data_IF_321259449451
#
_entry.id   IF_321259449451
#
_cell.length_a   1.000
_cell.length_b   1.000
_cell.length_c   1.000
_cell.angle_alpha   90.00
_cell.angle_beta   90.00
_cell.angle_gamma   90.00
#
_symmetry.space_group_name_H-M   'P 1'
#
loop_
_entity.id
_entity.type
_entity.pdbx_description
1 polymer ?
#
# COMPACT_ATOMS: atom_id res chain seq x y z
N UNK A 1 -11.27 -2.96 -17.52
CA UNK A 1 -10.12 -2.55 -15.74
C UNK A 1 -9.15 -3.29 -15.67
N UNK A 2 -7.68 -3.00 -15.86
CA UNK A 2 -6.95 -3.73 -15.72
C UNK A 2 -6.80 -4.82 -14.20
N UNK A 3 -6.68 -5.83 -13.97
CA UNK A 3 -6.46 -6.76 -12.49
C UNK A 3 -5.25 -6.22 -11.75
N UNK A 4 -5.07 -6.06 -10.37
CA UNK A 4 -3.72 -5.50 -10.24
C UNK A 4 -3.72 -6.69 -8.82
N UNK A 5 -2.62 -7.42 -8.73
CA UNK A 5 -2.24 -8.09 -7.89
C UNK A 5 -1.62 -7.23 -6.07
N UNK A 6 -2.13 -7.42 -5.42
CA UNK A 6 -1.51 -7.08 -3.78
C UNK A 6 -0.43 -8.10 -3.57
N UNK A 7 0.82 -7.85 -3.63
CA UNK A 7 1.83 -8.49 -3.65
C UNK A 7 3.25 -8.10 -2.59
N UNK A 8 2.33 -7.12 -1.51
CA UNK A 8 3.03 -6.93 -0.37
C UNK A 8 3.68 -8.44 0.64
N UNK A 9 5.25 -8.25 0.74
CA UNK A 9 5.43 -8.88 1.88
C UNK A 9 5.23 -8.78 2.80
N UNK A 10 5.20 -9.49 4.18
CA UNK A 10 4.78 -9.56 4.98
C UNK A 10 5.58 -8.82 6.08
N UNK A 11 6.75 -8.30 6.20
CA UNK A 11 7.30 -7.42 6.46
C UNK A 11 6.98 -5.50 5.80
N UNK A 12 6.86 -5.49 4.77
CA UNK A 12 6.21 -4.74 4.00
C UNK A 12 4.51 -4.08 4.70
N UNK A 13 4.24 -4.89 4.83
CA UNK A 13 2.95 -4.98 5.41
C UNK A 13 3.09 -4.44 6.77
N UNK A 14 4.11 -5.17 7.71
CA UNK A 14 4.10 -4.19 8.88
C UNK A 14 4.36 -3.01 9.07
N UNK A 15 5.67 -2.64 7.58
CA UNK A 15 5.90 -1.14 7.75
C UNK A 15 4.69 -0.35 7.80
N UNK A 16 3.72 -1.12 6.26
CA UNK A 16 2.89 0.00 6.24
C UNK A 16 1.49 0.15 7.10
N UNK A 17 1.44 -0.43 8.03
CA UNK A 17 -0.12 -0.37 8.80
C UNK A 17 -0.45 0.95 9.86
N UNK A 18 1.07 1.39 9.96
CA UNK A 18 1.19 2.83 10.51
C UNK A 18 -0.09 3.54 9.72
N UNK A 19 0.70 3.14 8.44
CA UNK A 19 -0.27 4.37 7.49
C UNK A 19 -1.82 4.23 7.38
N UNK A 20 -2.34 2.75 7.40
CA UNK A 20 -3.79 2.22 6.89
C UNK A 20 -5.02 2.90 7.59
N UNK A 21 -4.88 3.60 8.49
CA UNK A 21 -5.90 4.74 8.48
C UNK A 21 -5.88 5.93 7.58
N UNK A 22 -4.70 6.52 7.44
CA UNK A 22 -4.59 7.57 6.36
C UNK A 22 -5.11 7.17 4.82
N UNK A 23 -4.30 6.39 4.83
CA UNK A 23 -5.36 5.42 3.55
C UNK A 23 -6.59 5.37 3.37
N UNK A 24 -6.88 4.66 4.40
CA UNK A 24 -8.56 4.20 4.51
C UNK A 24 -9.26 5.92 4.44
N UNK A 25 -9.01 7.22 5.50
CA UNK A 25 -9.87 8.49 5.20
C UNK A 25 -9.60 8.92 3.80
N UNK A 26 -8.46 8.64 3.01
CA UNK A 26 -8.30 9.56 1.52
C UNK A 26 -9.25 8.73 1.03
N UNK A 27 -9.47 7.48 0.77
CA UNK A 27 -10.32 6.36 -0.25
C UNK A 27 -11.49 6.54 0.23
N UNK A 28 -12.52 6.79 1.59
CA UNK A 28 -13.20 6.96 2.52
C UNK A 28 -14.62 5.77 2.65
N UNK A 29 -13.18 4.73 2.98
CA UNK A 29 -13.20 3.06 3.35
C UNK A 29 -12.80 3.06 4.64
N UNK A 30 -13.15 1.89 5.29
CA UNK A 30 -12.33 1.39 6.78
C UNK A 30 -11.33 0.73 6.33
N UNK A 31 -10.36 1.62 7.43
CA UNK A 31 -9.20 0.73 7.96
C UNK A 31 -9.07 -1.01 7.94
N UNK A 32 -10.37 -1.44 7.82
CA UNK A 32 -10.33 -3.04 8.19
C UNK A 32 -9.78 -3.33 6.51
N UNK A 33 -10.63 -2.85 5.65
CA UNK A 33 -10.78 -3.12 4.17
C UNK A 33 -9.43 -2.44 3.79
N UNK A 34 -8.56 -1.61 3.61
CA UNK A 34 -7.53 -1.34 3.42
C UNK A 34 -6.46 -2.31 4.02
N UNK A 35 -6.57 -2.79 5.07
CA UNK A 35 -5.90 -3.99 5.75
C UNK A 35 -5.95 -5.11 4.92
N UNK A 36 -7.26 -5.25 4.91
CA UNK A 36 -7.84 -6.71 3.75
C UNK A 36 -7.00 -6.57 2.42
N UNK A 37 -6.65 -5.64 1.43
CA UNK A 37 -6.84 -4.92 0.42
C UNK A 37 -5.08 -5.92 0.70
N UNK A 38 -4.38 -4.72 1.62
CA UNK A 38 -2.53 -5.14 1.49
C UNK A 38 -2.46 -6.65 1.78
N UNK A 39 -2.85 -7.38 3.20
CA UNK A 39 -3.14 -8.73 2.64
C UNK A 39 -3.61 -9.98 1.76
N UNK A 40 -4.18 -9.10 0.55
CA UNK A 40 -5.29 -10.21 -0.24
C UNK A 40 -3.78 -10.61 -0.94
N UNK A 41 -3.69 -11.94 -0.93
CA UNK A 41 -3.36 -12.49 -2.33
C UNK A 41 -3.61 -13.01 -4.26
N UNK A 42 -4.63 -12.56 -4.03
CA UNK A 42 -5.80 -12.54 -4.96
C UNK A 42 -5.54 -11.20 -5.96
N UNK A 43 -5.69 -11.08 -7.05
CA UNK A 43 -5.89 -9.78 -8.11
C UNK A 43 -6.99 -9.16 -7.83
N UNK A 44 -7.09 -8.31 -7.67
CA UNK A 44 -8.27 -7.19 -7.45
C UNK A 44 -8.62 -6.24 -8.49
N UNK A 45 -10.28 -6.36 -9.18
CA UNK A 45 -10.80 -5.78 -10.31
C UNK A 45 -11.52 -4.07 -9.66
N UNK A 46 -11.62 -3.93 -8.84
CA UNK A 46 -12.52 -2.66 -8.32
C UNK A 46 -11.69 -1.26 -8.35
N UNK A 47 -12.04 -0.32 -8.81
CA UNK A 47 -11.47 0.88 -9.14
C UNK A 47 -11.04 1.30 -7.57
N UNK A 48 -11.91 1.41 -6.41
CA UNK A 48 -11.10 1.58 -5.20
C UNK A 48 -10.34 0.77 -4.95
N UNK A 49 -10.06 -0.36 -4.98
CA UNK A 49 -9.16 -1.22 -4.32
C UNK A 49 -7.52 -0.90 -5.39
N UNK A 50 -7.78 -0.98 -6.44
CA UNK A 50 -6.63 -0.47 -7.40
C UNK A 50 -5.97 1.41 -6.84
N UNK A 51 -6.62 1.78 -6.35
CA UNK A 51 -6.12 3.27 -5.74
C UNK A 51 -5.55 2.86 -4.14
N UNK A 52 -6.41 2.14 -3.67
CA UNK A 52 -5.47 1.31 -2.01
C UNK A 52 -4.29 0.91 -2.19
N UNK A 53 -3.97 0.15 -3.77
CA UNK A 53 -3.00 -0.53 -4.02
C UNK A 53 -1.94 0.56 -4.50
N UNK A 54 -2.35 1.29 -5.28
CA UNK A 54 -1.14 2.67 -5.42
C UNK A 54 -0.86 3.45 -4.62
N UNK A 55 -2.05 3.94 -3.66
CA UNK A 55 -1.22 5.13 -2.39
C UNK A 55 0.18 3.67 -1.52
N UNK A 56 -1.04 2.47 -1.24
CA UNK A 56 0.21 1.60 -0.61
C UNK A 56 1.35 1.59 -1.09
N UNK A 57 1.62 1.51 -2.39
CA UNK A 57 2.50 1.54 -3.41
C UNK A 57 3.67 2.60 -3.24
N UNK A 58 2.98 3.69 -3.04
CA UNK A 58 3.52 4.63 -3.32
C UNK A 58 4.73 5.34 -1.52
N UNK A 59 3.66 4.81 -0.66
CA UNK A 59 4.27 4.88 1.08
C UNK A 59 5.09 3.95 0.78
N UNK A 60 5.21 2.98 -0.38
CA UNK A 60 6.34 1.86 0.37
C UNK A 60 7.54 2.22 0.08
N UNK A 61 7.45 2.76 -1.51
CA UNK A 61 8.66 3.71 -1.94
C UNK A 61 9.23 4.58 -1.31
N UNK A 62 8.22 5.54 -0.33
CA UNK A 62 9.27 6.62 0.41
C UNK A 62 9.66 6.07 1.18
N UNK A 63 9.19 4.49 1.76
CA UNK A 63 9.78 4.03 3.43
C UNK A 63 10.60 3.35 2.59
N UNK A 64 10.78 2.73 1.91
CA UNK A 64 12.40 2.51 1.19
C UNK A 64 13.31 3.26 0.71
N UNK A 65 12.87 4.32 0.13
CA UNK A 65 13.15 5.29 -0.04
C UNK A 65 14.51 6.16 0.72
N UNK A 66 14.21 6.07 2.29
CA UNK A 66 14.80 6.78 3.35
C UNK A 66 15.83 5.81 3.36
N UNK A 67 16.74 4.80 2.25
CA UNK A 67 17.56 4.28 2.72
C UNK A 67 18.56 4.79 1.63
N UNK A 68 18.43 5.82 0.74
CA UNK A 68 19.62 6.59 0.04
C UNK A 68 20.97 7.82 1.16
N UNK A 69 21.42 6.91 1.70
CA UNK A 69 22.69 7.54 2.04
C UNK A 69 23.60 7.03 0.54
N UNK A 70 23.22 8.19 -0.30
CA UNK A 70 24.47 8.66 -1.51
C UNK A 70 23.85 9.99 -2.02
N UNK A 71 23.91 11.21 -1.36
CA UNK A 71 24.57 12.27 -1.19
C UNK A 71 26.11 11.85 -0.75
N UNK A 72 26.65 11.31 -2.06
CA UNK A 72 27.94 11.61 -2.56
C UNK A 72 28.50 12.63 -3.05
N UNK A 73 28.99 13.38 -2.53
CA UNK A 73 29.92 14.54 -3.00
C UNK A 73 29.47 15.33 -4.17
#
# INVERSE_FOLDING_TARGET
>A
MKKILADFKKDEIKLLQGNFQKIADKNKVSRAYVSQIANNRRSVSSIKASNILKNLKEILTVLNGTSNTDINV
#
